data_IF_743027580316
#
_entry.id   IF_743027580316
#
_cell.length_a   1.000
_cell.length_b   1.000
_cell.length_c   1.000
_cell.angle_alpha   90.00
_cell.angle_beta   90.00
_cell.angle_gamma   90.00
#
_symmetry.space_group_name_H-M   'P 1'
#
loop_
_entity.id
_entity.type
_entity.pdbx_description
1 polymer ?
#
# COMPACT_ATOMS: atom_id res chain seq x y z
N UNK A 1 31.11 -19.67 41.24
CA UNK A 1 31.48 -18.27 40.48
C UNK A 1 30.64 -18.91 39.19
N UNK A 2 29.56 -19.59 39.25
CA UNK A 2 29.18 -20.18 38.26
C UNK A 2 27.80 -18.98 38.00
N UNK A 3 26.71 -18.87 38.87
CA UNK A 3 25.62 -18.06 38.62
C UNK A 3 26.15 -16.29 38.56
N UNK A 4 27.08 -16.08 38.62
CA UNK A 4 27.59 -14.62 37.88
C UNK A 4 27.25 -14.57 36.24
N UNK A 5 28.12 -15.56 35.87
CA UNK A 5 28.46 -15.51 34.90
C UNK A 5 26.90 -15.80 33.73
N UNK A 6 25.99 -16.75 34.39
CA UNK A 6 24.51 -16.94 33.66
C UNK A 6 23.47 -15.77 34.21
N UNK A 7 23.92 -15.09 35.02
CA UNK A 7 23.24 -13.63 35.31
C UNK A 7 23.59 -12.47 34.43
N UNK A 8 25.15 -12.68 33.73
CA UNK A 8 25.56 -11.69 32.61
C UNK A 8 25.11 -12.14 31.01
N UNK A 9 25.13 -13.01 31.29
CA UNK A 9 24.70 -13.98 29.74
C UNK A 9 22.76 -13.03 29.50
N UNK A 10 22.18 -13.55 30.88
CA UNK A 10 20.88 -13.10 30.99
C UNK A 10 20.45 -11.83 30.48
N UNK A 11 21.64 -10.93 30.90
CA UNK A 11 20.97 -9.35 31.04
C UNK A 11 21.39 -9.47 29.44
N UNK A 12 22.88 -9.89 29.12
CA UNK A 12 23.24 -9.69 27.09
C UNK A 12 21.85 -9.85 26.52
N UNK A 13 21.51 -10.84 26.27
CA UNK A 13 20.40 -11.28 26.15
C UNK A 13 19.07 -10.65 26.03
N UNK A 14 18.64 -10.21 27.29
CA UNK A 14 17.58 -9.08 27.84
C UNK A 14 17.85 -7.75 27.02
N UNK A 15 19.08 -7.43 26.93
CA UNK A 15 19.66 -6.12 26.11
C UNK A 15 19.26 -6.03 24.66
N UNK A 16 19.79 -7.30 24.21
CA UNK A 16 19.55 -7.63 22.75
C UNK A 16 18.21 -7.62 22.45
N UNK A 17 17.54 -8.41 23.28
CA UNK A 17 15.75 -8.48 22.96
C UNK A 17 15.01 -7.31 22.47
N UNK A 18 15.72 -6.34 24.41
CA UNK A 18 14.65 -4.79 23.51
C UNK A 18 15.43 -3.72 23.08
N UNK A 19 16.27 -4.28 22.64
CA UNK A 19 17.09 -3.16 21.51
C UNK A 19 16.25 -3.85 19.61
N UNK A 20 16.33 -4.82 19.34
CA UNK A 20 15.54 -5.78 18.44
C UNK A 20 13.66 -4.84 19.01
N UNK A 21 13.24 -5.00 20.01
CA UNK A 21 11.58 -4.50 19.49
C UNK A 21 11.79 -3.01 19.71
N UNK A 22 12.60 -2.24 20.26
CA UNK A 22 13.18 -1.14 20.38
C UNK A 22 12.58 -0.38 18.87
N UNK A 23 13.47 -0.77 17.66
CA UNK A 23 13.87 -0.63 16.26
C UNK A 23 12.55 -1.42 16.10
N UNK A 24 12.27 -2.43 16.02
CA UNK A 24 10.84 -2.99 15.39
C UNK A 24 9.89 -2.01 15.96
N UNK A 25 9.82 -1.24 17.24
CA UNK A 25 8.54 -0.45 17.87
C UNK A 25 9.03 0.84 16.72
N UNK A 26 9.76 1.48 16.49
CA UNK A 26 10.07 2.59 15.94
C UNK A 26 9.96 2.70 14.82
N UNK A 27 9.81 1.89 13.55
CA UNK A 27 9.88 1.46 12.45
C UNK A 27 8.29 1.44 12.28
N UNK A 28 7.05 0.36 12.93
CA UNK A 28 5.76 0.56 13.32
C UNK A 28 5.03 1.77 13.29
N UNK A 29 5.80 3.10 14.07
CA UNK A 29 5.61 4.44 14.19
C UNK A 29 5.63 5.44 12.77
N UNK A 30 7.19 4.93 12.36
CA UNK A 30 7.05 5.78 11.39
C UNK A 30 6.06 4.85 10.12
N UNK A 31 6.30 4.02 9.79
CA UNK A 31 4.60 3.18 8.77
C UNK A 31 3.53 3.77 9.04
N UNK A 32 3.24 3.80 10.51
CA UNK A 32 2.27 4.12 10.93
C UNK A 32 1.72 6.05 10.62
N UNK A 33 2.85 6.38 10.86
CA UNK A 33 2.90 8.12 10.01
C UNK A 33 3.21 8.40 8.72
N UNK A 34 3.58 7.67 8.12
CA UNK A 34 3.57 7.29 6.60
C UNK A 34 2.28 6.91 6.41
N UNK A 35 1.48 6.36 6.59
CA UNK A 35 0.39 6.30 5.82
C UNK A 35 -0.75 7.39 6.79
N UNK A 36 -0.80 8.00 8.00
CA UNK A 36 -1.36 8.92 7.87
C UNK A 36 -1.30 10.02 6.98
N UNK A 37 0.11 10.29 6.40
CA UNK A 37 0.62 11.45 6.00
C UNK A 37 -0.20 11.39 4.36
N UNK A 38 0.29 9.66 3.87
CA UNK A 38 -0.66 9.37 2.45
C UNK A 38 -2.02 9.61 2.60
N UNK A 39 -2.86 9.24 3.38
CA UNK A 39 -4.41 9.34 3.79
C UNK A 39 -4.34 10.83 3.33
N UNK A 40 -3.84 11.75 4.42
CA UNK A 40 -4.21 13.69 4.13
C UNK A 40 -4.21 13.76 3.02
N UNK A 41 -2.73 13.17 2.26
CA UNK A 41 -2.32 14.20 0.71
C UNK A 41 -3.35 13.64 -0.14
N UNK A 42 -3.84 12.21 -0.30
CA UNK A 42 -5.13 11.45 -1.05
C UNK A 42 -6.12 12.45 -0.99
N UNK A 43 -6.69 13.03 -0.16
CA UNK A 43 -8.07 13.33 0.66
C UNK A 43 -7.83 15.04 0.18
N UNK A 44 -6.66 16.02 0.02
CA UNK A 44 -6.40 16.81 -0.33
C UNK A 44 -6.52 17.19 -1.96
N UNK A 45 -6.02 15.85 -2.32
CA UNK A 45 -5.96 15.74 -4.01
C UNK A 45 -7.33 15.95 -4.60
N UNK A 46 -8.22 15.02 -4.16
CA UNK A 46 -9.55 14.83 -3.94
C UNK A 46 -10.41 15.80 -3.72
N UNK A 47 -9.99 16.51 -2.80
CA UNK A 47 -10.46 17.97 -1.77
C UNK A 47 -10.36 18.95 -3.52
N UNK A 48 -9.29 19.26 -3.90
CA UNK A 48 -9.00 20.44 -5.38
C UNK A 48 -10.01 19.43 -6.58
N UNK A 49 -10.09 18.51 -6.85
CA UNK A 49 -10.90 18.18 -7.95
C UNK A 49 -11.80 17.79 -8.03
N UNK A 50 -12.28 17.33 -6.71
CA UNK A 50 -13.91 16.65 -6.76
C UNK A 50 -15.08 16.96 -7.96
N UNK A 51 -15.44 18.14 -8.41
CA UNK A 51 -15.86 18.46 -9.64
C UNK A 51 -15.57 17.92 -11.35
N UNK A 52 -14.52 17.60 -10.99
CA UNK A 52 -14.09 16.58 -12.87
C UNK A 52 -14.26 15.08 -12.45
N UNK A 53 -15.04 14.66 -13.08
CA UNK A 53 -15.22 13.38 -13.16
C UNK A 53 -14.15 12.59 -13.44
N UNK A 54 -13.13 12.32 -12.17
CA UNK A 54 -11.53 11.50 -11.92
C UNK A 54 -11.74 10.35 -12.85
N UNK A 55 -11.12 11.02 -13.93
CA UNK A 55 -10.66 10.18 -14.66
C UNK A 55 -9.32 9.47 -14.04
N UNK A 56 -8.97 8.38 -14.93
CA UNK A 56 -7.76 7.34 -14.50
C UNK A 56 -6.85 8.16 -14.21
N UNK A 57 -6.49 8.91 -15.12
CA UNK A 57 -5.12 9.80 -14.49
C UNK A 57 -5.16 10.12 -13.66
N UNK A 58 -6.33 10.66 -13.23
CA UNK A 58 -6.88 11.34 -11.51
C UNK A 58 -6.13 10.54 -10.30
N UNK A 59 -6.92 9.34 -10.36
CA UNK A 59 -6.62 7.79 -9.72
C UNK A 59 -5.11 7.64 -9.73
N UNK A 60 -4.48 7.48 -10.88
CA UNK A 60 -2.90 7.58 -10.95
C UNK A 60 -2.12 8.51 -10.12
N UNK A 61 -2.67 9.83 -9.99
CA UNK A 61 -1.94 10.40 -9.54
C UNK A 61 -1.97 10.43 -7.70
N UNK A 62 -3.64 10.28 -7.28
CA UNK A 62 -3.59 9.84 -6.51
C UNK A 62 -2.63 8.63 -5.47
N UNK A 63 -2.61 7.33 -6.48
CA UNK A 63 -1.74 6.42 -6.08
C UNK A 63 -0.38 6.92 -5.81
N UNK A 64 -0.01 7.61 -6.79
CA UNK A 64 1.54 7.67 -7.18
C UNK A 64 1.83 8.45 -5.50
N UNK A 65 1.36 9.56 -5.53
CA UNK A 65 1.35 10.61 -4.21
C UNK A 65 1.54 9.42 -2.80
N UNK A 66 0.41 8.86 -2.69
CA UNK A 66 0.58 7.81 -1.95
C UNK A 66 1.88 7.00 -1.67
N UNK A 67 2.26 6.51 -2.78
CA UNK A 67 3.35 5.75 -2.91
C UNK A 67 4.42 6.28 -2.45
N UNK A 68 4.82 7.43 -2.95
CA UNK A 68 5.90 8.04 -2.72
C UNK A 68 6.54 8.29 -1.14
N UNK A 69 5.06 8.64 -0.51
CA UNK A 69 5.20 8.32 0.97
C UNK A 69 5.54 7.24 1.71
N UNK A 70 4.85 6.29 1.59
CA UNK A 70 4.75 4.86 2.05
C UNK A 70 5.49 3.92 1.62
N UNK A 71 6.09 4.12 0.01
CA UNK A 71 7.25 2.85 -0.62
C UNK A 71 7.91 3.73 -1.42
N UNK A 72 8.94 4.78 -1.50
CA UNK A 72 9.27 5.22 -2.46
C UNK A 72 10.13 4.31 -3.87
N UNK A 73 10.95 3.60 -2.78
CA UNK A 73 11.83 2.21 -3.88
C UNK A 73 10.93 1.44 -4.95
N UNK A 74 9.43 1.83 -5.02
CA UNK A 74 8.79 0.61 -5.71
C UNK A 74 8.09 2.41 -6.70
N UNK A 75 8.11 3.17 -6.62
CA UNK A 75 7.59 4.55 -7.36
C UNK A 75 7.86 4.34 -8.68
N UNK A 76 9.02 4.05 -9.15
CA UNK A 76 9.26 3.77 -10.64
C UNK A 76 8.05 2.74 -11.61
N UNK A 77 7.24 1.53 -10.74
CA UNK A 77 7.23 0.30 -11.22
C UNK A 77 5.43 1.12 -10.89
N UNK A 78 4.83 2.18 -10.18
CA UNK A 78 3.81 2.96 -10.31
C UNK A 78 3.89 3.71 -11.59
N UNK A 79 4.50 4.67 -12.25
CA UNK A 79 4.97 5.28 -13.15
C UNK A 79 4.77 4.64 -14.37
N UNK A 80 5.01 3.33 -14.54
CA UNK A 80 4.98 2.45 -15.88
C UNK A 80 3.26 2.30 -15.96
N UNK A 81 2.55 2.55 -14.61
CA UNK A 81 1.40 1.78 -15.02
C UNK A 81 0.30 2.75 -15.92
N UNK A 82 0.02 1.97 -16.93
CA UNK A 82 -1.80 3.01 -17.73
C UNK A 82 -3.00 2.54 -17.48
N UNK A 83 -3.63 3.93 -16.66
CA UNK A 83 -4.52 4.11 -16.39
C UNK A 83 -5.32 5.19 -17.70
N UNK A 84 -4.93 4.99 -18.68
CA UNK A 84 -5.86 5.68 -19.45
C UNK A 84 -7.34 4.96 -20.05
N UNK A 85 -8.42 5.62 -20.00
CA UNK A 85 -9.39 5.34 -20.22
C UNK A 85 -9.71 4.13 -21.23
N UNK A 86 -9.07 4.21 -22.83
CA UNK A 86 -8.38 2.69 -23.50
C UNK A 86 -8.38 1.40 -22.67
N UNK A 87 -7.32 1.88 -22.19
CA UNK A 87 -6.63 0.43 -21.45
C UNK A 87 -7.90 0.02 -20.42
N UNK A 88 -8.39 1.14 -19.79
CA UNK A 88 -9.17 0.92 -18.32
C UNK A 88 -10.40 -0.17 -19.10
N UNK A 89 -10.98 0.56 -20.32
CA UNK A 89 -12.05 0.10 -20.51
C UNK A 89 -11.93 -1.19 -21.53
N UNK A 90 -11.18 -1.65 -21.64
CA UNK A 90 -10.15 -2.91 -22.70
C UNK A 90 -10.49 -3.79 -21.19
N UNK A 91 -10.08 -3.75 -20.10
CA UNK A 91 -9.49 -4.88 -19.22
C UNK A 91 -10.93 -4.88 -18.69
N UNK A 92 -12.00 -3.73 -18.64
CA UNK A 92 -13.31 -4.02 -17.91
C UNK A 92 -13.93 -4.89 -19.01
N UNK A 93 -13.61 -4.99 -20.20
CA UNK A 93 -14.57 -5.60 -20.88
C UNK A 93 -14.06 -7.32 -20.86
N UNK A 94 -12.64 -7.28 -20.69
CA UNK A 94 -12.11 -8.48 -20.47
C UNK A 94 -12.87 -9.07 -19.23
N UNK A 95 -12.73 -8.72 -18.16
CA UNK A 95 -13.47 -9.25 -17.24
C UNK A 95 -15.10 -9.45 -17.12
N UNK A 96 -15.48 -8.53 -17.83
CA UNK A 96 -17.02 -9.00 -17.83
C UNK A 96 -17.03 -9.76 -18.97
N UNK A 97 -16.50 -10.25 -20.11
CA UNK A 97 -16.47 -11.39 -21.14
C UNK A 97 -15.83 -12.63 -19.85
N UNK A 98 -15.16 -12.83 -19.02
CA UNK A 98 -14.52 -13.68 -17.55
C UNK A 98 -15.65 -13.95 -17.20
N UNK A 99 -16.63 -13.25 -16.35
CA UNK A 99 -17.88 -13.03 -15.55
C UNK A 99 -18.99 -13.81 -16.40
N UNK A 100 -18.53 -13.51 -17.66
CA UNK A 100 -20.03 -13.81 -18.44
C UNK A 100 -20.02 -15.18 -19.17
N UNK A 101 -18.51 -16.01 -19.57
CA UNK A 101 -18.34 -17.11 -19.45
C UNK A 101 -18.35 -18.09 -18.44
N UNK A 102 -17.97 -17.65 -16.95
CA UNK A 102 -18.12 -18.54 -15.95
C UNK A 102 -18.95 -18.45 -15.13
N UNK A 103 -20.45 -17.87 -15.78
CA UNK A 103 -21.88 -17.40 -15.19
C UNK A 103 -22.58 -17.16 -16.59
N UNK A 104 -22.91 -18.10 -17.39
CA UNK A 104 -23.66 -18.06 -18.16
C UNK A 104 -24.92 -18.24 -17.89
N UNK A 105 -25.59 -17.00 -18.21
CA UNK A 105 -26.86 -17.13 -18.05
C UNK A 105 -27.77 -17.64 -18.07
N UNK A 106 -28.48 -18.45 -17.28
CA UNK A 106 -29.54 -19.59 -17.45
C UNK A 106 -30.81 -18.52 -18.41
N UNK A 107 -30.47 -19.12 -20.05
CA UNK A 107 -32.02 -19.35 -20.55
C UNK A 107 -33.02 -20.04 -20.30
N UNK A 108 -34.05 -19.62 -19.25
CA UNK A 108 -35.16 -20.49 -19.69
C UNK A 108 -35.29 -20.16 -20.45
N UNK A 109 -35.91 -21.82 -21.38
CA UNK A 109 -36.65 -21.77 -22.84
C UNK A 109 -37.69 -22.35 -22.11
#
# INVERSE_FOLDING_TARGET
MIQGRLRIDKLALLMKNIQGQSSSIKKCHKDSEASAKAIYIVAQKIEAKWKAFTGGEFIKQCMEAAYEIVCPPQKQLFSKLSLSVVTVARRLEELRTDIESRYPKRTYF
#
